data_IF_096340868351
#
_entry.id   IF_096340868351
#
_cell.length_a   1.000
_cell.length_b   1.000
_cell.length_c   1.000
_cell.angle_alpha   90.00
_cell.angle_beta   90.00
_cell.angle_gamma   90.00
#
_symmetry.space_group_name_H-M   'P 1'
#
loop_
_entity.id
_entity.type
_entity.pdbx_description
1 polymer ?
#
# COMPACT_ATOMS: atom_id res chain seq x y z
N UNK A 1 -8.50 1.49 -8.73
CA UNK A 1 -8.24 2.97 -10.07
C UNK A 1 -7.66 2.20 -10.76
N UNK A 2 -7.78 2.30 -11.50
CA UNK A 2 -7.90 1.38 -13.04
C UNK A 2 -6.23 2.04 -13.56
N UNK A 3 -6.28 3.58 -13.59
CA UNK A 3 -5.15 4.15 -14.03
C UNK A 3 -3.72 3.81 -13.63
N UNK A 4 -3.62 3.62 -12.03
CA UNK A 4 -2.53 3.28 -11.48
C UNK A 4 -2.40 1.75 -12.27
N UNK A 5 -2.90 0.23 -12.35
CA UNK A 5 -2.52 -0.56 -13.32
C UNK A 5 -1.99 -0.06 -14.36
N UNK A 6 -2.71 0.76 -15.52
CA UNK A 6 -2.58 1.21 -17.09
C UNK A 6 -0.96 2.02 -16.92
N UNK A 7 -0.81 2.25 -15.86
CA UNK A 7 0.34 3.51 -15.80
C UNK A 7 1.84 2.38 -15.67
N UNK A 8 1.33 1.47 -14.54
CA UNK A 8 2.25 0.00 -14.14
C UNK A 8 2.21 -0.68 -15.01
N UNK A 9 1.65 -0.95 -16.22
CA UNK A 9 1.32 -1.57 -17.47
C UNK A 9 2.18 -1.55 -18.60
N UNK A 10 2.27 0.27 -18.89
CA UNK A 10 2.62 0.77 -19.75
C UNK A 10 4.19 0.80 -19.24
N UNK A 11 4.57 1.02 -17.70
CA UNK A 11 5.96 1.65 -17.39
C UNK A 11 6.40 0.64 -17.35
N UNK A 12 6.38 -1.14 -17.22
CA UNK A 12 6.94 -2.40 -17.30
C UNK A 12 7.12 -2.68 -18.49
N UNK A 13 5.99 -2.38 -19.98
CA UNK A 13 6.29 -2.62 -21.07
C UNK A 13 7.70 -1.93 -21.87
N UNK A 14 7.50 -0.58 -21.09
CA UNK A 14 9.31 0.36 -21.76
C UNK A 14 10.12 -0.33 -21.07
N UNK A 15 9.99 -0.61 -19.50
CA UNK A 15 11.28 -1.13 -18.99
C UNK A 15 11.89 -2.63 -19.52
N UNK A 16 10.83 -3.31 -19.80
CA UNK A 16 10.97 -4.99 -20.52
C UNK A 16 11.45 -4.49 -21.73
N UNK A 17 11.22 -3.11 -22.23
CA UNK A 17 11.70 -3.43 -23.81
C UNK A 17 10.08 -4.04 -24.73
N UNK A 18 9.43 -4.53 -24.26
CA UNK A 18 8.06 -5.27 -24.75
C UNK A 18 6.98 -4.81 -25.80
N UNK A 19 7.64 -3.24 -25.83
CA UNK A 19 6.51 -2.63 -26.75
C UNK A 19 7.11 -2.97 -27.90
N UNK A 20 5.77 -2.65 -28.84
CA UNK A 20 5.98 -2.77 -30.60
C UNK A 20 7.43 -2.09 -30.92
N UNK A 21 7.98 -2.23 -31.73
CA UNK A 21 8.94 -1.37 -32.57
C UNK A 21 8.43 -1.05 -34.12
N UNK A 22 8.11 0.17 -34.17
CA UNK A 22 7.93 0.76 -35.82
C UNK A 22 9.12 0.00 -36.72
N UNK A 23 9.07 0.16 -37.96
CA UNK A 23 9.57 -0.41 -38.66
C UNK A 23 11.22 0.58 -39.26
N UNK A 24 11.09 2.16 -38.75
CA UNK A 24 11.98 2.76 -38.58
C UNK A 24 12.77 3.13 -37.49
N UNK A 25 12.20 2.51 -36.01
CA UNK A 25 12.67 2.13 -34.78
C UNK A 25 13.67 0.72 -34.45
N UNK A 26 14.21 1.10 -33.55
CA UNK A 26 15.34 -0.03 -33.36
C UNK A 26 15.14 -0.22 -31.43
N UNK A 27 14.80 -1.48 -31.18
CA UNK A 27 15.02 -1.91 -29.62
C UNK A 27 16.46 -1.80 -29.10
N UNK A 28 17.38 -1.64 -29.97
CA UNK A 28 18.52 -1.39 -29.68
C UNK A 28 19.28 -0.02 -29.69
N UNK A 29 18.49 1.16 -29.45
CA UNK A 29 17.92 2.13 -29.04
C UNK A 29 17.57 2.98 -27.98
N UNK A 30 16.93 1.27 -26.99
CA UNK A 30 16.10 1.47 -26.00
C UNK A 30 16.85 2.13 -25.04
N UNK A 31 17.48 2.86 -24.48
CA UNK A 31 18.23 2.40 -23.03
C UNK A 31 17.63 2.87 -21.67
N UNK A 32 16.05 3.01 -21.66
CA UNK A 32 15.19 2.93 -20.71
C UNK A 32 14.65 1.34 -20.41
N UNK A 33 15.11 0.41 -21.81
CA UNK A 33 14.73 -1.17 -21.24
C UNK A 33 15.46 -1.73 -20.63
N UNK A 34 15.68 -1.28 -19.34
CA UNK A 34 16.86 -2.05 -18.31
C UNK A 34 16.93 -3.49 -18.35
N UNK A 35 15.23 -3.64 -18.43
CA UNK A 35 15.02 -5.74 -17.77
C UNK A 35 14.55 -6.36 -19.41
N UNK A 36 15.42 -5.76 -20.40
CA UNK A 36 15.63 -6.40 -21.35
C UNK A 36 16.17 -8.19 -21.08
N UNK A 37 17.60 -7.82 -20.49
CA UNK A 37 17.66 -9.13 -19.66
C UNK A 37 16.93 -10.00 -18.78
N UNK A 38 16.72 -11.25 -18.89
CA UNK A 38 15.34 -12.10 -17.97
C UNK A 38 16.34 -12.32 -16.54
N UNK A 39 17.68 -12.22 -16.66
CA UNK A 39 18.10 -12.24 -15.14
C UNK A 39 17.97 -10.75 -14.39
N UNK A 40 18.34 -9.76 -15.14
CA UNK A 40 18.21 -8.88 -14.25
C UNK A 40 16.76 -8.52 -14.31
N UNK A 41 15.62 -8.68 -14.72
CA UNK A 41 14.38 -8.76 -14.72
C UNK A 41 14.32 -9.85 -13.60
N UNK A 42 14.56 -11.26 -13.48
CA UNK A 42 14.16 -12.08 -12.20
C UNK A 42 15.23 -11.48 -10.82
N UNK A 43 16.21 -10.97 -11.47
CA UNK A 43 17.10 -10.39 -9.39
C UNK A 43 16.35 -9.23 -9.40
N UNK A 44 15.45 -8.29 -9.89
CA UNK A 44 14.36 -7.40 -9.66
C UNK A 44 13.30 -7.71 -9.00
N UNK A 45 12.60 -9.00 -9.66
CA UNK A 45 11.23 -9.91 -9.44
C UNK A 45 11.91 -10.40 -7.88
N UNK A 46 12.75 -10.87 -7.52
CA UNK A 46 12.98 -11.44 -6.46
C UNK A 46 13.48 -10.52 -5.11
N UNK A 47 14.11 -9.16 -5.41
CA UNK A 47 14.22 -7.69 -4.88
C UNK A 47 12.96 -7.43 -4.37
N UNK A 48 11.85 -7.40 -4.79
CA UNK A 48 11.04 -7.11 -4.68
C UNK A 48 10.01 -8.02 -3.39
N UNK A 49 9.93 -9.04 -3.85
CA UNK A 49 9.53 -10.51 -2.47
C UNK A 49 10.52 -9.88 -1.35
N UNK A 50 11.92 -9.79 -1.84
CA UNK A 50 12.61 -9.71 -0.16
C UNK A 50 12.29 -8.48 0.30
N UNK A 51 11.94 -6.97 0.16
CA UNK A 51 11.00 -6.41 0.49
C UNK A 51 9.88 -6.43 1.50
N UNK A 52 9.35 -7.27 1.14
CA UNK A 52 7.91 -7.77 2.11
C UNK A 52 8.49 -8.19 3.39
N UNK A 53 9.62 -8.59 3.82
CA UNK A 53 9.76 -8.91 5.33
C UNK A 53 9.80 -6.91 6.08
N UNK A 54 10.19 -6.54 5.43
CA UNK A 54 10.46 -5.14 5.95
C UNK A 54 9.18 -3.75 6.07
N UNK A 55 8.16 -4.79 5.19
CA UNK A 55 6.87 -3.43 5.25
C UNK A 55 5.74 -3.53 6.00
N UNK A 56 5.14 -2.90 6.65
CA UNK A 56 4.45 -2.88 7.63
C UNK A 56 3.15 -4.03 7.25
N UNK A 57 2.51 -4.81 8.29
CA UNK A 57 1.30 -5.30 8.31
C UNK A 57 0.11 -4.44 8.07
N UNK A 58 0.10 -2.94 8.28
CA UNK A 58 -0.99 -2.19 7.67
C UNK A 58 -0.89 -2.17 6.11
N UNK A 59 -0.10 -2.49 5.36
CA UNK A 59 -0.20 -2.26 3.62
C UNK A 59 -0.73 -4.26 3.22
N UNK A 60 -1.92 -4.43 4.29
CA UNK A 60 -2.05 -5.87 4.03
C UNK A 60 -1.56 -6.81 3.64
N UNK A 61 -0.65 -7.37 2.45
CA UNK A 61 0.33 -8.31 2.35
C UNK A 61 1.31 -8.15 1.76
N UNK A 62 2.11 -9.08 2.11
CA UNK A 62 3.91 -8.36 1.21
C UNK A 62 3.74 -8.73 -0.43
N UNK A 63 4.65 -7.95 -0.75
CA UNK A 63 4.52 -8.05 -2.14
C UNK A 63 5.27 -9.23 -2.80
N UNK A 64 4.08 -10.10 -3.78
CA UNK A 64 4.55 -11.08 -4.30
C UNK A 64 5.67 -10.62 -5.51
N UNK A 65 6.81 -11.66 -5.62
CA UNK A 65 7.94 -11.62 -6.75
C UNK A 65 6.46 -11.59 -8.03
N UNK A 66 7.19 -10.17 -9.04
CA UNK A 66 5.83 -9.85 -10.28
C UNK A 66 6.95 -10.97 -10.98
N UNK A 67 7.97 -11.12 -11.19
CA UNK A 67 8.23 -12.00 -12.86
C UNK A 67 7.24 -13.31 -12.41
N UNK A 68 7.31 -13.72 -11.66
CA UNK A 68 6.21 -15.34 -11.46
C UNK A 68 4.79 -14.87 -11.51
N UNK A 69 4.67 -13.90 -11.61
CA UNK A 69 2.81 -13.58 -11.33
C UNK A 69 1.99 -12.32 -11.97
N UNK A 70 3.11 -11.55 -12.88
CA UNK A 70 2.53 -10.27 -13.79
C UNK A 70 1.71 -11.25 -14.38
N UNK A 71 0.77 -12.18 -14.87
CA UNK A 71 0.13 -13.13 -15.82
C UNK A 71 -1.07 -13.73 -14.58
N UNK A 72 -0.95 -13.67 -13.48
CA UNK A 72 -1.87 -14.38 -12.98
C UNK A 72 -1.86 -13.91 -11.40
N UNK A 73 -2.63 -12.67 -11.42
CA UNK A 73 -3.74 -12.47 -10.45
C UNK A 73 -2.75 -11.13 -9.68
N UNK A 74 -2.02 -10.63 -10.47
CA UNK A 74 -1.43 -9.20 -9.39
C UNK A 74 -2.44 -7.81 -9.61
N UNK A 75 -2.94 -7.64 -8.20
CA UNK A 75 -3.95 -7.16 -7.97
C UNK A 75 -3.34 -5.39 -8.12
N UNK A 76 -3.99 -4.70 -8.43
CA UNK A 76 -4.19 -3.17 -8.59
C UNK A 76 -3.49 -2.65 -7.18
N UNK A 77 -3.74 -2.62 -6.38
CA UNK A 77 -3.18 -2.59 -5.17
C UNK A 77 -2.04 -2.99 -4.89
N UNK A 78 -1.53 -4.08 -5.30
CA UNK A 78 0.18 -4.76 -5.45
C UNK A 78 0.76 -4.21 -5.96
N UNK A 79 0.24 -3.35 -7.37
CA UNK A 79 0.96 -2.66 -8.54
C UNK A 79 0.80 -0.95 -7.85
N UNK A 80 0.33 -0.71 -7.35
CA UNK A 80 -0.08 0.69 -6.36
C UNK A 80 1.30 0.39 -5.82
N UNK A 81 1.65 -0.57 -4.71
CA UNK A 81 2.60 -0.70 -3.80
C UNK A 81 3.56 -0.74 -4.39
N UNK A 82 3.91 -1.54 -5.65
CA UNK A 82 5.10 -2.29 -6.11
C UNK A 82 5.57 -0.83 -6.76
N UNK A 83 5.08 0.36 -7.89
CA UNK A 83 5.77 0.92 -8.60
C UNK A 83 5.85 2.39 -7.47
N UNK A 84 4.37 2.50 -7.30
CA UNK A 84 4.77 4.16 -6.33
C UNK A 84 4.89 4.15 -4.98
N UNK A 85 5.34 3.14 -4.23
CA UNK A 85 5.76 2.66 -3.13
C UNK A 85 7.53 2.22 -2.91
N UNK A 86 7.65 0.77 -3.90
CA UNK A 86 9.31 0.24 -3.97
C UNK A 86 10.18 0.66 -4.97
N UNK A 87 9.30 0.36 -6.18
CA UNK A 87 10.00 0.78 -7.82
C UNK A 87 11.49 2.09 -7.86
N UNK A 88 10.40 2.98 -7.22
CA UNK A 88 11.57 4.51 -6.94
C UNK A 88 12.69 3.60 -6.37
N UNK A 89 12.78 3.33 -5.56
CA UNK A 89 14.21 2.89 -4.40
C UNK A 89 14.69 2.00 -5.03
N UNK A 90 13.97 0.69 -5.79
CA UNK A 90 15.08 -0.59 -6.49
C UNK A 90 15.19 0.15 -8.07
N UNK A 91 14.72 0.73 -8.54
CA UNK A 91 15.20 1.36 -9.53
C UNK A 91 16.46 2.68 -9.78
N UNK A 92 16.82 2.97 -8.63
CA UNK A 92 18.14 3.90 -8.23
C UNK A 92 19.01 3.28 -8.45
N UNK A 93 19.91 4.25 -9.69
CA UNK A 93 21.13 3.43 -10.23
C UNK A 93 20.55 2.66 -11.08
N UNK A 94 19.85 2.31 -11.09
CA UNK A 94 19.44 1.06 -12.55
C UNK A 94 18.85 1.55 -13.67
N UNK A 95 17.99 2.14 -13.39
CA UNK A 95 17.29 3.05 -14.62
C UNK A 95 18.32 4.50 -14.72
N UNK A 96 18.69 4.74 -16.27
CA UNK A 96 18.96 5.60 -16.11
C UNK A 96 18.17 7.16 -16.01
N UNK A 97 19.10 8.14 -15.13
CA UNK A 97 18.88 9.34 -14.36
C UNK A 97 17.68 10.18 -14.98
N UNK A 98 17.41 10.51 -15.63
CA UNK A 98 16.76 11.17 -16.54
C UNK A 98 15.23 10.37 -16.62
N UNK A 99 15.14 9.47 -16.93
CA UNK A 99 14.11 8.45 -16.67
C UNK A 99 13.47 8.28 -15.26
N UNK A 100 14.52 7.68 -14.32
CA UNK A 100 13.95 7.78 -12.83
C UNK A 100 13.94 8.91 -12.07
N UNK A 101 14.51 10.26 -12.80
CA UNK A 101 13.84 11.87 -12.38
C UNK A 101 12.73 11.92 -12.60
N UNK A 102 12.38 12.00 -13.95
CA UNK A 102 10.96 11.48 -14.26
C UNK A 102 10.04 10.70 -13.57
N UNK A 103 10.11 9.52 -13.59
CA UNK A 103 9.05 8.43 -12.78
C UNK A 103 9.29 9.26 -11.33
N UNK A 104 10.00 9.51 -10.84
CA UNK A 104 10.33 10.22 -9.63
C UNK A 104 8.77 11.27 -9.43
N UNK A 105 8.89 12.09 -10.45
CA UNK A 105 7.82 13.10 -10.78
C UNK A 105 6.52 12.22 -10.15
N UNK A 106 6.22 11.80 -11.22
CA UNK A 106 4.76 10.72 -11.38
C UNK A 106 4.29 10.10 -9.96
N UNK A 107 5.68 9.33 -9.13
CA UNK A 107 5.33 9.20 -8.42
C UNK A 107 5.00 9.78 -7.09
N UNK A 108 5.86 11.05 -6.97
CA UNK A 108 4.98 11.96 -5.91
C UNK A 108 3.45 12.02 -5.97
N UNK A 109 3.68 12.58 -7.32
CA UNK A 109 2.19 13.26 -7.67
C UNK A 109 0.87 12.14 -7.39
N UNK A 110 1.06 10.90 -7.79
CA UNK A 110 0.15 9.54 -7.62
C UNK A 110 0.36 9.49 -5.84
N UNK A 111 1.30 10.03 -5.11
CA UNK A 111 1.12 9.60 -3.55
C UNK A 111 0.34 10.54 -3.10
N UNK A 112 0.85 11.52 -3.32
CA UNK A 112 -0.15 13.17 -3.00
C UNK A 112 -1.88 12.69 -3.42
N UNK A 113 -1.99 12.38 -4.70
CA UNK A 113 -3.19 12.12 -5.20
C UNK A 113 -4.05 11.07 -4.51
N UNK A 114 -3.55 10.09 -3.51
CA UNK A 114 -3.73 8.77 -3.12
C UNK A 114 -4.46 9.02 -1.55
N UNK A 115 -4.09 10.09 -0.95
CA UNK A 115 -4.54 10.78 -0.07
C UNK A 115 -5.59 11.33 0.39
N UNK A 116 -6.31 10.85 1.63
CA UNK A 116 -7.98 10.87 2.02
C UNK A 116 -7.94 12.40 1.88
N UNK A 117 -6.74 13.26 2.91
CA UNK A 117 -6.99 14.85 2.80
C UNK A 117 -5.95 15.66 2.12
N UNK A 118 -5.82 16.36 0.66
CA UNK A 118 -4.96 16.90 0.02
C UNK A 118 -5.31 18.31 0.66
N UNK A 119 -4.10 19.21 0.11
CA UNK A 119 -4.05 20.51 0.66
C UNK A 119 -4.03 21.29 -0.45
N UNK A 120 -4.48 22.63 -0.68
CA UNK A 120 -4.09 23.16 -1.80
C UNK A 120 -3.12 23.65 -2.49
N UNK A 121 -1.74 23.33 -1.56
CA UNK A 121 -0.56 24.00 -2.16
C UNK A 121 -0.01 22.22 -2.34
N UNK A 122 -0.27 21.21 -1.63
CA UNK A 122 0.16 19.94 -2.28
C UNK A 122 -0.71 19.51 -3.44
N UNK A 123 -1.82 20.39 -4.03
CA UNK A 123 -2.28 20.09 -4.95
C UNK A 123 -1.62 20.81 -6.53
N UNK A 124 -1.25 22.39 -5.61
CA UNK A 124 -0.69 23.54 -6.95
C UNK A 124 0.92 22.76 -7.15
N UNK A 125 1.50 22.11 -6.17
CA UNK A 125 3.04 21.28 -6.56
C UNK A 125 2.44 19.96 -7.10
N UNK A 126 1.66 19.01 -7.04
CA UNK A 126 1.56 17.84 -7.90
C UNK A 126 0.44 18.80 -9.32
N UNK A 127 0.05 19.30 -9.91
CA UNK A 127 0.19 20.08 -10.76
C UNK A 127 1.46 20.08 -11.71
N UNK A 128 1.98 20.98 -11.14
CA UNK A 128 3.30 20.86 -11.54
C UNK A 128 4.16 20.07 -11.72
N UNK A 129 4.30 19.40 -11.00
CA UNK A 129 5.09 17.98 -11.26
C UNK A 129 4.72 16.90 -12.37
N UNK A 130 2.81 16.54 -12.32
CA UNK A 130 2.47 15.95 -13.36
C UNK A 130 2.55 16.40 -14.95
N UNK A 131 2.34 17.58 -15.09
CA UNK A 131 2.84 18.40 -16.04
C UNK A 131 4.09 18.48 -16.58
N UNK A 132 4.95 18.52 -15.70
CA UNK A 132 6.35 18.29 -16.13
C UNK A 132 6.52 16.77 -16.43
N UNK A 133 6.29 16.35 -16.08
CA UNK A 133 6.33 14.43 -16.27
C UNK A 133 5.47 14.07 -17.37
N UNK A 134 4.29 14.82 -17.99
CA UNK A 134 4.17 14.10 -19.03
C UNK A 134 4.89 14.84 -20.51
N UNK A 135 4.95 16.17 -20.11
CA UNK A 135 6.15 17.02 -21.06
C UNK A 135 7.43 16.38 -21.19
N UNK A 136 7.84 15.93 -20.34
CA UNK A 136 9.07 14.86 -19.88
C UNK A 136 9.17 13.60 -20.70
N UNK A 137 8.23 12.82 -20.53
CA UNK A 137 7.60 11.84 -21.32
C UNK A 137 7.92 11.75 -22.88
N UNK A 138 7.02 12.71 -23.33
CA UNK A 138 7.29 13.03 -24.25
C UNK A 138 8.62 13.21 -24.93
N UNK A 139 8.96 13.88 -24.26
CA UNK A 139 10.53 14.04 -24.88
C UNK A 139 11.40 13.17 -24.66
N UNK A 140 11.30 12.01 -23.75
CA UNK A 140 12.64 10.98 -23.18
C UNK A 140 12.02 9.46 -24.10
N UNK A 141 10.78 9.36 -23.56
CA UNK A 141 10.40 7.99 -24.29
C UNK A 141 9.66 8.13 -25.66
N UNK A 142 9.20 8.97 -26.18
CA UNK A 142 8.07 9.22 -27.57
C UNK A 142 9.26 9.91 -28.36
N UNK A 143 10.22 10.77 -27.85
CA UNK A 143 10.91 11.65 -28.25
C UNK A 143 10.33 12.75 -29.53
N UNK A 144 8.63 12.32 -29.66
CA UNK A 144 8.22 13.12 -30.77
C UNK A 144 8.07 12.46 -31.99
N UNK A 145 8.63 11.08 -32.34
CA UNK A 145 9.08 10.23 -33.47
C UNK A 145 7.55 9.77 -33.91
N UNK A 146 7.04 9.91 -34.72
CA UNK A 146 5.92 9.00 -35.31
C UNK A 146 5.51 7.46 -35.23
N UNK A 147 6.72 6.78 -35.27
CA UNK A 147 6.57 5.40 -35.27
C UNK A 147 6.10 5.18 -33.67
N UNK A 148 6.63 6.04 -32.76
CA UNK A 148 6.63 5.46 -31.08
C UNK A 148 5.21 6.23 -30.71
N UNK A 149 4.48 6.69 -31.23
CA UNK A 149 3.36 7.56 -31.02
C UNK A 149 2.24 6.25 -30.15
N UNK A 150 2.47 5.10 -30.20
CA UNK A 150 2.04 4.22 -29.42
C UNK A 150 2.16 3.92 -28.23
N UNK A 151 3.24 4.72 -27.74
CA UNK A 151 3.82 4.94 -26.32
C UNK A 151 3.13 5.90 -25.28
N UNK A 152 2.11 6.71 -26.03
CA UNK A 152 1.41 7.74 -25.52
C UNK A 152 -0.01 6.92 -25.27
N UNK A 153 -0.20 6.19 -24.47
CA UNK A 153 -1.08 5.37 -24.05
C UNK A 153 -2.15 6.58 -23.32
N UNK A 154 -3.62 6.36 -23.07
CA UNK A 154 -4.80 7.03 -23.20
C UNK A 154 -4.42 7.09 -21.42
N UNK A 155 -3.40 6.23 -20.64
CA UNK A 155 -3.36 6.28 -19.07
C UNK A 155 -2.37 7.47 -18.73
N UNK A 156 -1.13 7.73 -19.65
CA UNK A 156 -0.58 9.22 -20.06
C UNK A 156 -1.35 10.71 -19.66
N UNK A 157 -2.36 10.73 -20.95
CA UNK A 157 -3.21 11.86 -20.88
C UNK A 157 -4.07 11.90 -19.45
N UNK A 158 -4.44 10.69 -18.87
CA UNK A 158 -5.27 11.01 -17.98
C UNK A 158 -4.85 11.40 -16.61
N UNK A 159 -3.33 11.12 -16.31
CA UNK A 159 -2.71 11.71 -15.69
C UNK A 159 -2.12 13.55 -15.48
N UNK A 160 -2.56 13.85 -16.69
CA UNK A 160 -2.81 15.45 -16.39
C UNK A 160 -4.02 16.11 -15.99
N UNK A 161 -4.89 15.13 -16.11
CA UNK A 161 -6.17 15.55 -15.68
C UNK A 161 -6.44 15.50 -14.29
N UNK A 162 -5.74 14.39 -13.83
CA UNK A 162 -5.60 14.09 -12.12
C UNK A 162 -6.11 15.29 -11.16
N UNK A 163 -5.55 16.02 -11.43
CA UNK A 163 -5.39 17.11 -10.49
C UNK A 163 -6.81 18.22 -10.50
N UNK A 164 -6.54 18.19 -12.01
CA UNK A 164 -7.77 19.67 -12.06
C UNK A 164 -8.99 18.76 -11.96
N UNK A 165 -9.83 17.39 -12.40
CA UNK A 165 -10.58 16.41 -11.87
C UNK A 165 -10.81 16.40 -10.05
N UNK A 166 -9.72 16.72 -9.72
CA UNK A 166 -9.64 16.26 -7.94
C UNK A 166 -10.41 17.83 -7.21
N UNK A 167 -10.14 19.08 -8.03
CA UNK A 167 -10.31 20.39 -7.76
C UNK A 167 -11.72 20.07 -8.34
N UNK A 168 -12.27 19.18 -8.95
CA UNK A 168 -14.09 19.50 -9.20
C UNK A 168 -14.98 18.15 -8.94
N UNK A 169 -14.20 17.35 -8.35
CA UNK A 169 -15.03 15.93 -7.75
C UNK A 169 -14.36 16.02 -6.59
N UNK A 170 -13.20 16.31 -5.61
CA UNK A 170 -12.67 15.55 -4.35
C UNK A 170 -11.63 15.05 -5.13
N UNK A 171 -10.90 14.27 -3.41
CA UNK A 171 -9.60 13.62 -3.83
C UNK A 171 -10.30 12.27 -4.54
N UNK A 172 -9.18 11.65 -5.25
CA UNK A 172 -9.65 10.16 -6.10
C UNK A 172 -10.11 8.87 -5.69
N UNK A 173 -10.02 9.36 -3.53
CA UNK A 173 -10.28 8.47 -3.02
C UNK A 173 -11.69 8.30 -3.00
N UNK A 174 -12.36 9.58 -3.04
CA UNK A 174 -14.18 9.44 -2.79
C UNK A 174 -15.15 8.57 -4.42
N UNK A 175 -14.25 8.65 -5.32
CA UNK A 175 -14.83 8.52 -6.60
C UNK A 175 -14.00 7.46 -7.48
N UNK A 176 -13.01 6.67 -6.26
CA UNK A 176 -12.28 5.81 -7.40
C UNK A 176 -13.26 4.30 -7.66
N UNK A 177 -13.19 3.95 -8.37
CA UNK A 177 -14.13 2.35 -8.81
C UNK A 177 -13.74 1.46 -7.93
N UNK A 178 -12.71 1.12 -7.26
CA UNK A 178 -12.63 0.18 -6.80
C UNK A 178 -13.62 0.17 -4.86
N UNK A 179 -14.08 1.36 -4.92
CA UNK A 179 -15.26 1.48 -3.43
C UNK A 179 -16.34 0.51 -4.25
N UNK A 180 -17.14 1.06 -5.58
CA UNK A 180 -17.98 0.76 -6.15
C UNK A 180 -17.55 -0.82 -6.58
N UNK A 181 -16.29 -1.57 -6.78
CA UNK A 181 -16.85 -2.91 -6.69
C UNK A 181 -16.68 -3.57 -5.73
N UNK A 182 -16.11 -3.06 -4.43
CA UNK A 182 -15.92 -3.32 -3.31
C UNK A 182 -17.63 -4.07 -2.31
N UNK A 183 -18.28 -2.49 -3.01
CA UNK A 183 -19.92 -2.44 -2.40
C UNK A 183 -20.82 -3.39 -3.70
N UNK A 184 -20.53 -3.71 -4.52
CA UNK A 184 -20.42 -4.70 -5.37
C UNK A 184 -20.69 -6.10 -5.00
N UNK A 185 -19.14 -6.52 -4.60
CA UNK A 185 -18.77 -7.78 -3.80
C UNK A 185 -19.71 -8.35 -2.67
N UNK A 186 -19.78 -6.64 -1.48
CA UNK A 186 -20.71 -7.19 -0.56
C UNK A 186 -22.21 -7.26 -0.77
N UNK A 187 -22.45 -6.72 -1.46
CA UNK A 187 -23.51 -6.82 -2.21
C UNK A 187 -23.92 -8.34 -2.82
N UNK A 188 -23.39 -8.67 -3.31
CA UNK A 188 -23.34 -10.08 -3.95
C UNK A 188 -22.78 -11.27 -2.74
N UNK A 189 -22.68 -11.39 -2.06
CA UNK A 189 -22.63 -11.54 -0.56
C UNK A 189 -24.19 -12.26 0.23
N UNK A 190 -24.73 -10.85 -0.21
CA UNK A 190 -25.93 -10.95 0.55
C UNK A 190 -27.19 -11.23 -0.16
N UNK A 191 -26.89 -12.07 -1.56
CA UNK A 191 -28.01 -12.36 -2.37
C UNK A 191 -27.88 -13.94 -1.82
N UNK A 192 -28.82 -14.07 -1.19
CA UNK A 192 -28.77 -15.54 -0.90
C UNK A 192 -30.21 -16.52 -1.85
N UNK A 193 -31.10 -15.89 -2.78
CA UNK A 193 -31.13 -16.69 -3.54
C UNK A 193 -30.88 -16.18 -5.28
N UNK A 194 -30.32 -17.03 -5.99
CA UNK A 194 -30.08 -16.84 -7.22
C UNK A 194 -31.27 -17.09 -8.39
N UNK A 195 -32.10 -17.54 -8.12
CA UNK A 195 -34.00 -17.56 -8.43
C UNK A 195 -34.55 -16.12 -9.21
N UNK A 196 -33.94 -15.22 -7.98
CA UNK A 196 -34.70 -14.02 -8.17
C UNK A 196 -34.19 -12.82 -7.79
N UNK A 197 -32.34 -12.68 -8.20
CA UNK A 197 -31.57 -12.06 -7.83
C UNK A 197 -32.04 -10.57 -7.60
N UNK A 198 -32.74 -9.66 -8.92
CA UNK A 198 -33.11 -8.33 -8.71
C UNK A 198 -34.15 -8.18 -8.06
N UNK A 199 -35.19 -8.80 -7.28
CA UNK A 199 -35.94 -8.85 -6.14
C UNK A 199 -35.01 -9.08 -4.89
N UNK A 200 -34.30 -9.52 -4.50
CA UNK A 200 -34.02 -10.19 -3.63
C UNK A 200 -33.03 -8.60 -3.09
N UNK A 201 -32.14 -8.91 -4.33
CA UNK A 201 -31.26 -7.42 -3.91
C UNK A 201 -32.31 -5.70 -4.12
N UNK A 202 -33.46 -5.77 -4.37
CA UNK A 202 -34.55 -4.81 -3.91
C UNK A 202 -35.04 -4.46 -2.61
N UNK A 203 -34.97 -6.13 -2.13
CA UNK A 203 -35.71 -5.95 -1.00
C UNK A 203 -34.42 -5.69 0.26
N UNK A 204 -33.36 -6.46 -0.23
CA UNK A 204 -32.08 -6.58 1.23
C UNK A 204 -31.71 -4.86 0.51
N UNK A 205 -31.56 -4.29 -0.70
CA UNK A 205 -30.65 -3.04 -0.55
C UNK A 205 -31.58 -1.93 0.06
N UNK A 206 -32.83 -2.38 0.53
CA UNK A 206 -33.81 -0.79 0.79
C UNK A 206 -34.54 -1.72 2.67
N UNK A 207 -33.93 -3.11 2.35
CA UNK A 207 -34.86 -3.12 3.96
C UNK A 207 -34.52 -3.39 5.24
N UNK A 208 -33.37 -4.29 4.25
CA UNK A 208 -32.26 -5.00 5.67
C UNK A 208 -30.71 -4.75 5.90
N UNK A 209 -30.85 -3.25 6.60
CA UNK A 209 -29.77 -2.97 7.37
C UNK A 209 -29.02 -1.98 6.57
N UNK A 210 -28.18 -2.07 5.53
CA UNK A 210 -26.93 -1.20 5.41
C UNK A 210 -27.16 0.29 4.96
N UNK A 211 -28.26 0.48 4.41
CA UNK A 211 -28.49 2.01 3.96
C UNK A 211 -28.99 2.51 5.24
N UNK A 212 -30.70 1.82 5.57
CA UNK A 212 -31.16 2.76 7.04
C UNK A 212 -30.34 2.67 8.34
N UNK A 213 -29.22 1.32 8.75
CA UNK A 213 -28.34 1.20 9.71
C UNK A 213 -27.31 2.82 9.33
N UNK A 214 -26.54 2.73 8.73
CA UNK A 214 -26.05 3.79 7.90
C UNK A 214 -26.12 5.11 8.03
N UNK A 215 -27.77 5.79 7.67
CA UNK A 215 -28.15 6.54 8.18
C UNK A 215 -28.31 7.08 9.18
N UNK A 216 -29.08 5.78 9.83
CA UNK A 216 -29.08 5.76 11.38
C UNK A 216 -28.04 6.26 12.17
N UNK A 217 -26.85 5.47 12.09
CA UNK A 217 -25.39 5.49 12.20
C UNK A 217 -25.06 7.20 11.96
N UNK A 218 -25.00 7.72 11.09
CA UNK A 218 -25.22 9.23 10.56
C UNK A 218 -25.88 9.85 11.14
N UNK A 219 -26.99 9.82 11.28
CA UNK A 219 -27.77 10.80 12.11
C UNK A 219 -27.64 10.86 13.69
N UNK A 220 -27.09 9.70 14.22
CA UNK A 220 -27.01 9.49 15.71
C UNK A 220 -25.64 8.68 15.36
N UNK A 221 -24.71 9.23 15.45
CA UNK A 221 -23.44 8.58 16.13
C UNK A 221 -22.98 7.71 17.33
N UNK A 222 -23.44 8.23 18.19
CA UNK A 222 -23.77 7.23 19.26
C UNK A 222 -24.46 6.26 19.25
N UNK A 223 -25.16 5.78 18.36
CA UNK A 223 -25.25 4.26 18.00
C UNK A 223 -24.61 4.21 17.37
N UNK A 224 -23.11 4.14 16.69
CA UNK A 224 -22.50 3.83 16.56
C UNK A 224 -21.04 3.78 17.39
N UNK A 225 -21.69 3.66 18.79
CA UNK A 225 -20.83 3.58 19.86
C UNK A 225 -20.39 1.56 19.54
N UNK A 226 -20.21 1.28 18.80
CA UNK A 226 -19.76 0.19 18.68
C UNK A 226 -18.58 -0.01 19.57
N UNK A 227 -18.69 -0.55 21.21
CA UNK A 227 -18.16 -1.19 22.05
C UNK A 227 -17.70 -2.48 21.19
N UNK A 228 -16.54 -2.20 20.48
CA UNK A 228 -15.32 -3.50 19.58
C UNK A 228 -14.55 -3.57 21.32
N UNK A 229 -15.35 -4.00 22.82
CA UNK A 229 -14.69 -3.87 23.64
C UNK A 229 -13.32 -4.84 23.12
N UNK A 230 -12.45 -4.28 23.57
CA UNK A 230 -10.90 -4.77 23.42
C UNK A 230 -10.79 -6.18 23.40
N UNK A 231 -10.22 -6.81 22.02
CA UNK A 231 -10.75 -8.17 21.86
C UNK A 231 -10.55 -9.19 22.58
N UNK A 232 -11.41 -10.17 23.00
CA UNK A 232 -11.40 -11.23 24.48
C UNK A 232 -10.23 -11.44 24.87
N UNK A 233 -9.66 -11.00 25.81
CA UNK A 233 -8.47 -11.21 26.83
C UNK A 233 -7.42 -10.61 26.36
N UNK A 234 -8.01 -9.04 26.01
CA UNK A 234 -6.89 -8.23 25.78
C UNK A 234 -6.56 -7.42 27.05
N UNK A 235 -6.00 -6.39 27.30
CA UNK A 235 -5.60 -5.58 28.24
C UNK A 235 -5.38 -4.08 27.97
N UNK A 236 -6.12 -3.32 28.43
CA UNK A 236 -6.09 -2.15 28.19
C UNK A 236 -4.97 -1.27 29.07
N UNK A 237 -3.96 -0.60 28.76
CA UNK A 237 -3.15 -0.05 29.25
C UNK A 237 -2.85 1.40 29.59
N UNK A 238 -4.32 2.06 29.14
CA UNK A 238 -4.26 3.34 28.86
C UNK A 238 -3.31 4.06 28.04
N UNK A 239 -3.37 5.80 27.01
CA UNK A 239 -3.25 6.23 26.21
C UNK A 239 -3.14 5.49 25.12
N UNK A 240 -4.10 4.67 24.87
CA UNK A 240 -4.26 4.01 23.58
C UNK A 240 -3.45 3.13 23.41
N UNK A 241 -2.90 2.74 24.25
CA UNK A 241 -2.14 1.33 24.30
C UNK A 241 -2.74 0.01 24.34
N UNK A 242 -3.09 -1.07 23.57
CA UNK A 242 -3.97 -2.45 24.40
C UNK A 242 -3.14 -3.08 24.04
N UNK A 243 -2.64 -4.19 25.17
CA UNK A 243 -2.14 -5.59 24.92
C UNK A 243 -3.19 -6.61 24.18
N UNK A 244 -2.92 -7.19 23.14
CA UNK A 244 -3.78 -8.42 22.31
C UNK A 244 -3.67 -9.48 22.58
N UNK A 245 -4.59 -10.43 22.34
CA UNK A 245 -4.95 -11.98 22.71
C UNK A 245 -3.63 -12.53 22.13
N UNK A 246 -3.07 -12.85 22.74
CA UNK A 246 -1.68 -14.01 22.65
C UNK A 246 -0.71 -13.79 23.33
N UNK A 247 -0.84 -14.36 24.56
CA UNK A 247 0.13 -14.14 25.74
C UNK A 247 1.02 -16.00 26.40
N UNK A 248 1.73 -15.12 27.11
CA UNK A 248 2.31 -16.67 27.70
C UNK A 248 1.48 -17.69 28.73
N UNK A 249 1.17 -19.05 28.35
CA UNK A 249 0.24 -19.63 29.13
C UNK A 249 1.10 -19.66 30.79
N UNK A 250 2.22 -19.97 31.20
CA UNK A 250 2.51 -19.85 31.97
C UNK A 250 3.76 -18.26 32.56
N UNK A 251 3.50 -18.11 33.96
CA UNK A 251 5.17 -16.75 34.02
C UNK A 251 5.78 -17.49 33.61
N UNK A 252 6.96 -16.84 33.65
CA UNK A 252 8.57 -16.77 32.87
C UNK A 252 9.26 -15.87 33.95
N UNK A 253 10.45 -16.19 33.85
CA UNK A 253 11.59 -15.16 35.34
C UNK A 253 12.83 -15.17 33.95
N UNK A 254 12.92 -13.82 33.42
CA UNK A 254 14.04 -13.53 32.82
C UNK A 254 15.70 -14.21 33.82
N UNK A 255 16.12 -14.23 32.09
CA UNK A 255 17.60 -14.78 32.76
C UNK A 255 18.27 -14.17 31.70
N UNK A 256 19.52 -13.65 32.06
CA UNK A 256 21.03 -13.44 31.31
C UNK A 256 20.48 -12.08 30.99
N UNK A 257 21.05 -11.45 30.20
CA UNK A 257 20.83 -10.12 29.64
C UNK A 257 19.62 -9.53 29.76
N UNK A 258 18.39 -9.83 29.50
CA UNK A 258 17.47 -9.64 29.55
C UNK A 258 16.77 -9.54 31.21
N UNK A 259 17.53 -10.38 31.94
CA UNK A 259 17.25 -10.27 33.31
C UNK A 259 17.61 -8.79 34.02
N UNK A 260 19.06 -8.47 33.55
CA UNK A 260 20.13 -7.34 34.01
C UNK A 260 19.21 -6.38 33.50
N UNK A 261 18.57 -6.11 32.35
CA UNK A 261 18.53 -4.84 31.47
C UNK A 261 16.68 -4.40 32.58
N UNK A 262 15.79 -5.88 32.35
CA UNK A 262 14.72 -5.53 33.18
C UNK A 262 14.77 -5.24 34.95
N UNK A 263 16.05 -5.53 35.25
CA UNK A 263 16.20 -5.33 36.66
C UNK A 263 16.64 -3.79 37.01
N UNK A 264 17.59 -3.65 36.16
CA UNK A 264 17.82 -1.57 35.59
C UNK A 264 16.55 -0.92 35.79
N UNK A 265 15.95 -1.15 34.68
CA UNK A 265 14.61 -0.43 34.38
C UNK A 265 13.66 -0.72 35.74
N UNK A 266 13.65 -1.06 36.53
CA UNK A 266 12.49 -1.77 37.30
C UNK A 266 13.03 -1.14 38.89
N UNK A 267 14.61 -1.48 38.85
CA UNK A 267 15.37 -0.99 40.32
C UNK A 267 15.77 -1.86 41.16
N UNK A 268 15.12 -2.72 41.15
CA UNK A 268 14.52 -4.09 41.72
C UNK A 268 14.81 -5.54 41.12
N UNK A 269 15.10 -6.58 41.67
CA UNK A 269 15.34 -8.07 40.81
C UNK A 269 13.98 -8.69 40.12
N UNK A 270 14.07 -9.20 38.96
CA UNK A 270 12.76 -9.55 37.79
C UNK A 270 12.13 -10.58 38.37
N UNK A 271 11.11 -10.27 38.95
CA UNK A 271 9.66 -11.09 39.06
C UNK A 271 9.17 -12.09 38.16
N UNK A 272 8.29 -12.69 38.59
CA UNK A 272 7.83 -13.65 36.93
C UNK A 272 6.68 -12.44 36.28
N UNK A 273 7.17 -12.51 34.90
CA UNK A 273 6.52 -12.21 34.07
C UNK A 273 5.99 -12.96 32.73
N UNK A 274 4.38 -12.40 32.31
CA UNK A 274 3.72 -13.16 30.89
C UNK A 274 4.38 -11.89 29.98
N UNK A 275 4.93 -12.74 29.43
CA UNK A 275 5.46 -11.95 27.63
C UNK A 275 3.93 -11.61 26.94
N UNK A 276 3.62 -10.62 26.12
CA UNK A 276 2.39 -10.54 25.03
C UNK A 276 3.30 -10.50 23.86
N UNK A 277 2.95 -11.26 22.81
CA UNK A 277 2.70 -11.37 21.98
C UNK A 277 2.76 -9.70 20.93
N UNK A 278 1.54 -9.33 20.81
CA UNK A 278 1.00 -7.98 20.23
C UNK A 278 0.86 -6.97 20.86
N UNK A 279 1.01 -5.99 20.45
CA UNK A 279 0.52 -4.52 21.39
C UNK A 279 0.10 -3.83 20.25
N UNK A 280 -1.03 -3.38 20.43
CA UNK A 280 -2.06 -2.20 19.78
C UNK A 280 -1.39 -1.08 20.23
N UNK A 281 -1.41 0.06 18.99
CA UNK A 281 -0.25 1.28 19.83
C UNK A 281 -1.83 2.98 18.79
N UNK A 282 -1.37 3.54 19.63
CA UNK A 282 -2.31 5.02 19.66
C UNK A 282 -2.92 5.17 18.21
N UNK A 283 -1.73 4.60 17.10
CA UNK A 283 -2.28 4.97 16.02
C UNK A 283 -3.09 3.43 14.89
N UNK A 284 -3.38 2.71 15.75
CA UNK A 284 -4.10 1.74 15.64
C UNK A 284 -3.34 0.69 14.67
N UNK A 285 -2.03 0.73 14.80
CA UNK A 285 -0.56 -0.40 14.30
C UNK A 285 -1.16 -1.39 15.69
N UNK A 286 -0.30 -2.77 15.08
CA UNK A 286 -0.76 -3.71 15.87
C UNK A 286 1.56 -4.36 15.86
N UNK A 287 2.33 -3.61 16.78
CA UNK A 287 3.46 -3.90 17.33
C UNK A 287 3.41 -5.78 17.56
N UNK A 288 4.34 -6.16 17.17
CA UNK A 288 4.76 -7.70 17.83
C UNK A 288 5.33 -7.86 18.48
N UNK A 289 6.08 -8.60 19.59
CA UNK A 289 7.10 -8.91 20.32
C UNK A 289 8.05 -10.00 19.69
N UNK A 290 9.62 -9.55 19.66
CA UNK A 290 10.70 -10.24 18.93
C UNK A 290 10.40 -11.65 19.44
N UNK A 291 9.82 -12.17 20.61
CA UNK A 291 9.76 -13.50 21.35
C UNK A 291 8.91 -14.10 20.39
N UNK A 292 8.01 -13.90 19.48
CA UNK A 292 6.88 -14.58 18.71
C UNK A 292 7.54 -13.99 17.50
N UNK A 293 8.18 -13.46 16.91
CA UNK A 293 8.45 -13.35 15.59
C UNK A 293 10.40 -14.23 15.29
N UNK A 294 10.87 -14.33 16.20
CA UNK A 294 11.92 -15.40 16.61
C UNK A 294 11.68 -16.81 16.12
N UNK A 295 9.93 -17.11 16.79
CA UNK A 295 9.56 -18.45 16.85
C UNK A 295 9.13 -18.85 14.93
N UNK A 296 9.20 -17.54 13.76
CA UNK A 296 8.92 -18.13 12.49
C UNK A 296 9.88 -17.88 11.82
N UNK A 297 10.30 -18.68 10.73
CA UNK A 297 10.99 -18.38 9.73
C UNK A 297 11.09 -16.50 9.24
N UNK A 298 12.38 -16.20 8.70
CA UNK A 298 12.48 -14.95 8.30
C UNK A 298 11.34 -14.39 7.12
N UNK A 299 11.70 -15.33 6.29
CA UNK A 299 10.02 -15.73 5.14
C UNK A 299 8.88 -15.05 5.52
N UNK A 300 8.71 -15.40 6.81
CA UNK A 300 6.85 -15.54 7.34
C UNK A 300 7.04 -14.38 8.39
N UNK A 301 8.07 -13.67 9.04
CA UNK A 301 8.13 -12.62 9.47
C UNK A 301 7.85 -11.33 8.79
N UNK A 302 6.90 -10.38 9.65
CA UNK A 302 6.75 -9.28 8.47
C UNK A 302 6.63 -8.12 10.20
N UNK A 303 7.74 -7.29 9.27
CA UNK A 303 8.42 -6.31 10.52
C UNK A 303 7.29 -5.18 11.29
N UNK A 304 6.76 -5.21 12.14
CA UNK A 304 6.21 -4.75 12.58
C UNK A 304 6.38 -3.28 13.34
N UNK A 305 7.91 -2.76 13.12
CA UNK A 305 8.41 -1.77 13.75
C UNK A 305 9.17 -0.86 13.22
N UNK A 306 8.33 -0.05 12.18
CA UNK A 306 9.51 0.90 11.72
C UNK A 306 8.23 1.77 12.46
N UNK A 307 8.71 2.03 13.94
CA UNK A 307 8.34 3.40 14.61
C UNK A 307 9.35 3.56 14.51
N UNK A 308 9.19 5.25 14.17
CA UNK A 308 10.21 5.99 13.76
C UNK A 308 10.21 6.59 15.49
N UNK A 309 11.63 6.61 16.19
CA UNK A 309 11.71 6.79 17.68
C UNK A 309 11.69 8.53 17.41
N UNK A 310 10.51 9.21 17.65
CA UNK A 310 10.76 10.39 18.26
C UNK A 310 11.65 10.36 19.23
N UNK A 311 12.53 11.56 19.28
CA UNK A 311 13.57 11.50 20.31
C UNK A 311 13.23 12.23 21.48
N UNK A 312 12.21 11.21 22.31
CA UNK A 312 11.96 11.28 23.72
C UNK A 312 13.41 11.73 24.48
N UNK A 313 13.57 12.65 24.30
CA UNK A 313 14.52 13.08 25.76
C UNK A 313 13.69 12.58 27.02
N UNK A 314 14.90 11.27 27.00
CA UNK A 314 15.00 11.10 28.82
C UNK A 314 16.05 11.92 29.27
N UNK A 315 15.15 12.73 29.99
CA UNK A 315 15.82 13.34 31.34
C UNK A 315 16.07 12.69 31.97
N UNK A 316 16.86 12.63 32.96
CA UNK A 316 17.24 11.37 34.15
C UNK A 316 16.43 11.36 35.51
#
# INVERSE_FOLDING_TARGET
>A
MHLAGNLSDLLISLWHGMMECGHTDDKGSWDWAVFRDEDAWTAHGQAVENTGTYIPGSFDRKPRNITDKINMDYKTWEFHLYIFGLTPTLLYDVLPEHYWANFCKLVRGIQIMSQYVINKQDLEHTYVLLCAWGREFELIYYQLRQDRLHFIRPCVHQVLHLVTETMHKGPPICYAQWVMERTIGNLGQEIWQPSKPYENLAEEGVSLTPRQVNALLAIMPKLNDGIKGDPMGSINLGDGYILLWKRDKRPWIPTGEEACIVSEFIGRPPDRFKRWAQLCLPNGQIARSLWREKLKPSTQVCVSRNIKAGTMSLEI
#
